data_IF_261904444255
#
_entry.id   IF_261904444255
#
_cell.length_a   1.000
_cell.length_b   1.000
_cell.length_c   1.000
_cell.angle_alpha   90.00
_cell.angle_beta   90.00
_cell.angle_gamma   90.00
#
_symmetry.space_group_name_H-M   'P 1'
#
loop_
_entity.id
_entity.type
_entity.pdbx_description
1 polymer ?
#
# COMPACT_ATOMS: atom_id res chain seq x y z
N UNK A 1 -14.20 -22.61 19.36
CA UNK A 1 -13.53 -23.07 18.40
C UNK A 1 -12.44 -22.32 17.92
N UNK A 2 -11.37 -22.67 18.00
CA UNK A 2 -9.86 -22.16 17.57
C UNK A 2 -10.13 -21.49 15.93
N UNK A 3 -10.74 -22.44 15.08
CA UNK A 3 -10.83 -22.03 13.55
C UNK A 3 -11.87 -21.21 13.70
N UNK A 4 -12.91 -20.82 13.80
CA UNK A 4 -14.17 -19.67 13.55
C UNK A 4 -13.75 -18.49 14.51
N UNK A 5 -12.57 -18.60 15.25
CA UNK A 5 -12.23 -17.41 15.83
C UNK A 5 -10.58 -16.31 14.99
N UNK A 6 -9.99 -17.83 14.45
CA UNK A 6 -8.96 -17.58 13.22
C UNK A 6 -9.56 -16.75 11.77
N UNK A 7 -10.56 -17.78 11.67
CA UNK A 7 -11.57 -17.24 10.32
C UNK A 7 -11.91 -15.74 10.10
N UNK A 8 -12.75 -15.86 11.50
CA UNK A 8 -13.21 -14.21 11.74
C UNK A 8 -12.62 -12.90 12.11
N UNK A 9 -11.51 -13.46 12.32
CA UNK A 9 -9.97 -12.33 12.54
C UNK A 9 -9.44 -11.88 11.20
N UNK A 10 -9.17 -13.15 10.40
CA UNK A 10 -8.80 -13.43 9.15
C UNK A 10 -9.90 -12.05 8.29
N UNK A 11 -11.10 -12.16 8.03
CA UNK A 11 -12.14 -11.98 7.15
C UNK A 11 -11.92 -10.07 8.17
N UNK A 12 -12.13 -9.94 9.30
CA UNK A 12 -12.04 -8.59 9.83
C UNK A 12 -10.72 -8.22 9.48
N UNK A 13 -9.57 -8.19 9.82
CA UNK A 13 -8.25 -8.02 9.04
C UNK A 13 -8.18 -7.55 7.71
N UNK A 14 -9.00 -8.40 6.75
CA UNK A 14 -8.80 -8.04 5.09
C UNK A 14 -9.61 -7.03 5.12
N UNK A 15 -10.64 -6.70 5.41
CA UNK A 15 -12.31 -6.09 5.66
C UNK A 15 -11.22 -4.43 5.89
N UNK A 16 -10.35 -4.21 7.35
CA UNK A 16 -9.63 -3.24 7.39
C UNK A 16 -8.59 -2.60 6.85
N UNK A 17 -7.55 -3.63 5.71
CA UNK A 17 -6.79 -3.40 5.32
C UNK A 17 -7.79 -2.95 4.15
N UNK A 18 -8.65 -3.72 3.35
CA UNK A 18 -8.82 -3.40 2.24
C UNK A 18 -9.29 -1.92 2.19
N UNK A 19 -10.25 -1.39 3.38
CA UNK A 19 -10.57 0.05 3.73
C UNK A 19 -9.46 0.69 3.25
N UNK A 20 -8.40 0.44 3.82
CA UNK A 20 -7.13 1.47 4.10
C UNK A 20 -6.21 1.55 2.73
N UNK A 21 -6.56 0.87 1.88
CA UNK A 21 -6.01 0.45 0.32
C UNK A 21 -6.45 1.55 -0.74
N UNK A 22 -7.53 1.17 -0.59
CA UNK A 22 -8.98 1.84 -1.17
C UNK A 22 -8.82 3.78 -0.88
N UNK A 23 -8.77 3.85 0.75
CA UNK A 23 -8.06 5.26 1.11
C UNK A 23 -7.28 6.18 0.11
N UNK A 24 -6.36 5.41 0.81
CA UNK A 24 -4.80 5.71 -0.59
C UNK A 24 -5.16 5.78 -1.95
N UNK A 25 -5.26 5.09 -2.30
CA UNK A 25 -5.96 5.85 -3.85
C UNK A 25 -6.87 7.09 -3.64
N UNK A 26 -8.33 6.80 -3.10
CA UNK A 26 -8.63 7.83 -2.64
C UNK A 26 -7.97 9.04 -2.65
N UNK A 27 -7.11 9.08 -1.73
CA UNK A 27 -6.15 10.67 -1.39
C UNK A 27 -5.33 10.44 -2.44
N UNK A 28 -4.62 9.71 -3.04
CA UNK A 28 -3.85 9.62 -4.59
C UNK A 28 -4.66 10.21 -5.42
N UNK A 29 -5.95 10.32 -6.07
CA UNK A 29 -6.63 10.51 -6.81
C UNK A 29 -6.74 11.64 -6.52
N UNK A 30 -6.94 12.56 -5.22
CA UNK A 30 -7.42 13.88 -5.18
C UNK A 30 -6.48 14.85 -4.55
N UNK A 31 -4.96 14.27 -4.91
CA UNK A 31 -3.71 14.88 -4.30
C UNK A 31 -3.68 15.10 -3.68
N UNK A 32 -4.17 14.48 -2.38
CA UNK A 32 -4.13 14.44 -0.81
C UNK A 32 -2.60 14.12 -0.48
N UNK A 33 -1.92 14.60 -0.32
CA UNK A 33 -0.08 14.30 -0.56
C UNK A 33 0.05 13.70 1.16
N UNK A 34 -0.18 15.13 1.95
CA UNK A 34 0.14 14.62 3.12
C UNK A 34 -1.28 13.61 4.04
N UNK A 35 -1.89 13.21 3.36
CA UNK A 35 -3.25 11.62 3.97
C UNK A 35 -2.26 11.10 2.95
N UNK A 36 -1.46 11.22 2.24
CA UNK A 36 -1.24 9.79 1.35
C UNK A 36 0.17 9.61 2.18
N UNK A 37 1.11 10.20 3.09
CA UNK A 37 2.24 10.03 3.63
C UNK A 37 1.76 9.95 5.00
N UNK A 38 0.25 10.29 5.73
CA UNK A 38 0.24 9.44 6.76
C UNK A 38 -0.35 8.03 6.85
N UNK A 39 -0.82 7.74 5.59
CA UNK A 39 -0.31 6.07 5.65
C UNK A 39 0.62 4.94 5.33
N UNK A 40 1.70 6.03 5.28
CA UNK A 40 3.09 5.28 4.85
C UNK A 40 3.28 5.00 6.57
N UNK A 41 4.12 3.68 6.99
CA UNK A 41 4.53 2.59 7.91
C UNK A 41 5.16 4.12 8.50
N UNK A 42 4.95 4.00 10.40
CA UNK A 42 5.13 5.23 11.19
C UNK A 42 7.08 4.64 11.17
N UNK A 43 7.75 3.79 11.02
CA UNK A 43 8.99 3.43 11.10
C UNK A 43 9.42 3.95 10.37
N UNK A 44 8.80 3.98 8.71
CA UNK A 44 9.67 4.14 7.18
C UNK A 44 9.60 5.70 7.59
N UNK A 45 8.54 6.60 8.24
CA UNK A 45 8.01 8.16 8.12
C UNK A 45 9.61 8.41 9.00
N UNK A 46 9.66 7.58 9.83
CA UNK A 46 10.86 8.24 10.78
C UNK A 46 12.68 8.46 10.25
N UNK A 47 12.61 7.44 9.41
CA UNK A 47 13.63 7.09 8.59
C UNK A 47 14.20 8.79 7.40
N UNK A 48 15.76 8.94 7.70
CA UNK A 48 16.13 10.08 6.98
C UNK A 48 16.10 9.84 5.48
N UNK A 49 16.25 8.44 5.19
CA UNK A 49 15.64 8.18 3.38
C UNK A 49 14.65 8.45 3.07
N UNK A 50 13.72 8.38 3.47
CA UNK A 50 11.93 8.89 3.60
C UNK A 50 11.47 10.53 3.69
N UNK A 51 11.67 10.82 3.35
CA UNK A 51 11.61 12.63 3.50
C UNK A 51 9.86 12.74 2.93
N UNK A 52 9.81 13.22 3.79
CA UNK A 52 7.91 13.33 3.37
C UNK A 52 8.00 14.24 1.81
N UNK A 53 9.10 15.43 1.80
CA UNK A 53 9.10 16.35 0.49
C UNK A 53 9.92 14.78 -1.10
N UNK A 54 10.36 14.09 -0.49
CA UNK A 54 10.59 13.30 -2.02
C UNK A 54 9.30 12.13 -1.77
N UNK A 55 8.79 11.84 -1.06
CA UNK A 55 7.77 10.81 -1.22
C UNK A 55 6.29 11.59 -1.99
N UNK A 56 6.42 12.63 -1.36
CA UNK A 56 5.55 13.63 -2.20
C UNK A 56 5.88 13.84 -3.47
N UNK A 57 6.97 14.13 -3.90
CA UNK A 57 7.56 14.34 -5.22
C UNK A 57 7.17 13.62 -6.16
N UNK A 58 7.62 12.00 -5.59
CA UNK A 58 7.39 10.54 -6.31
C UNK A 58 6.24 10.27 -6.47
N UNK A 59 5.10 10.82 -5.65
CA UNK A 59 3.69 10.26 -6.10
C UNK A 59 3.19 11.25 -6.67
N UNK A 60 3.42 12.89 -7.20
CA UNK A 60 2.79 14.18 -7.56
C UNK A 60 3.53 13.52 -9.21
N UNK A 61 4.93 13.36 -9.51
CA UNK A 61 5.07 12.64 -10.61
C UNK A 61 4.38 11.68 -11.00
N UNK A 62 4.36 10.41 -10.37
CA UNK A 62 3.81 8.80 -10.70
C UNK A 62 2.47 9.86 -11.38
N UNK A 63 1.40 11.14 -10.32
CA UNK A 63 -0.04 11.58 -11.11
C UNK A 63 0.04 11.73 -12.40
N UNK A 64 1.27 12.71 -12.17
CA UNK A 64 1.18 13.02 -13.52
C UNK A 64 1.11 12.72 -14.78
N UNK A 65 2.13 11.11 -14.89
CA UNK A 65 2.04 10.55 -15.70
C UNK A 65 0.87 9.82 -16.31
N UNK A 66 0.38 8.92 -15.25
CA UNK A 66 -0.68 7.68 -15.67
C UNK A 66 -1.97 8.89 -14.56
N UNK A 67 -2.18 9.84 -14.20
CA UNK A 67 -3.44 10.10 -14.13
C UNK A 67 -3.93 9.73 -12.86
N UNK A 68 -5.33 10.02 -12.66
CA UNK A 68 -5.86 9.75 -11.32
C UNK A 68 -5.77 7.86 -11.66
N UNK A 69 -6.32 6.82 -10.74
CA UNK A 69 -5.95 5.59 -10.54
C UNK A 69 -7.48 5.10 -10.44
N UNK A 70 -7.84 3.94 -10.86
CA UNK A 70 -8.79 3.13 -10.58
C UNK A 70 -8.62 2.23 -10.43
N UNK A 71 -8.76 1.03 -9.23
CA UNK A 71 -8.39 0.15 -8.51
C UNK A 71 -9.80 -0.72 -9.36
N UNK A 72 -9.23 -1.96 -9.75
CA UNK A 72 -10.31 -2.58 -10.79
C UNK A 72 -10.39 -4.15 -9.83
N UNK A 73 -9.11 -4.53 -9.29
CA UNK A 73 -9.18 -5.92 -8.53
C UNK A 73 -8.22 -5.78 -7.41
N UNK A 74 -8.56 -5.98 -6.25
CA UNK A 74 -7.64 -6.03 -4.95
C UNK A 74 -7.36 -7.50 -4.36
N UNK A 75 -6.48 -8.23 -4.14
CA UNK A 75 -6.14 -9.24 -3.34
C UNK A 75 -4.93 -9.31 -2.76
N UNK A 76 -5.69 -9.75 -1.50
CA UNK A 76 -4.88 -9.35 -0.12
C UNK A 76 -4.51 -10.87 0.63
N UNK A 77 -2.97 -10.96 0.85
CA UNK A 77 -2.39 -12.38 1.26
C UNK A 77 -2.06 -11.90 2.39
N UNK A 78 -2.65 -12.26 3.67
CA UNK A 78 -2.59 -12.26 5.48
C UNK A 78 -1.58 -13.00 5.69
N UNK A 79 -0.28 -11.93 6.12
CA UNK A 79 0.77 -13.28 7.45
C UNK A 79 0.76 -12.60 8.36
N UNK A 80 -0.07 -13.02 9.45
CA UNK A 80 -0.61 -12.54 10.56
C UNK A 80 0.14 -12.98 11.99
N UNK A 81 0.90 -13.86 11.49
CA UNK A 81 1.68 -14.85 12.44
C UNK A 81 2.83 -13.65 12.41
N UNK A 82 3.63 -12.83 11.30
CA UNK A 82 4.60 -11.92 11.66
C UNK A 82 5.93 -12.80 11.32
N UNK A 83 5.66 -14.04 11.19
CA UNK A 83 7.00 -15.42 11.34
C UNK A 83 7.89 -14.98 10.34
N UNK A 84 7.69 -14.38 9.10
CA UNK A 84 8.31 -14.43 7.50
C UNK A 84 9.26 -13.39 7.71
N UNK A 85 9.41 -12.40 8.49
CA UNK A 85 10.94 -11.64 8.70
C UNK A 85 11.35 -11.83 9.90
N UNK A 86 13.28 -11.85 9.88
CA UNK A 86 13.49 -11.62 11.03
C UNK A 86 14.14 -9.95 11.73
N UNK A 87 13.51 -9.53 10.86
CA UNK A 87 14.03 -8.01 11.32
C UNK A 87 12.53 -7.24 11.41
N UNK A 88 11.61 -7.65 11.26
CA UNK A 88 10.30 -6.69 11.61
C UNK A 88 9.05 -8.54 11.73
N UNK A 89 9.04 -8.49 12.96
CA UNK A 89 8.10 -9.30 13.42
C UNK A 89 6.48 -9.34 13.51
N UNK A 90 5.96 -7.61 13.15
CA UNK A 90 4.65 -7.50 12.90
C UNK A 90 3.74 -7.94 11.52
N UNK A 91 2.38 -8.12 11.92
CA UNK A 91 2.21 -8.74 10.86
C UNK A 91 1.80 -8.49 9.79
N UNK A 92 1.78 -8.72 8.67
CA UNK A 92 1.82 -8.04 6.95
C UNK A 92 1.13 -8.69 6.62
N UNK A 93 1.26 -7.79 4.97
CA UNK A 93 -0.05 -8.49 3.84
C UNK A 93 0.73 -8.30 2.81
N UNK A 94 0.73 -9.13 1.59
CA UNK A 94 0.62 -8.04 -0.04
C UNK A 94 -0.28 -8.38 -0.14
N UNK A 95 -0.39 -6.87 -0.83
CA UNK A 95 -1.65 -6.46 -1.47
C UNK A 95 -1.23 -6.37 -2.96
N UNK A 96 -1.95 -7.22 -3.91
CA UNK A 96 -2.16 -6.99 -5.13
C UNK A 96 -3.27 -6.45 -5.68
N UNK A 97 -2.40 -5.38 -6.74
CA UNK A 97 -3.58 -4.35 -6.80
C UNK A 97 -3.55 -4.26 -8.34
N UNK A 98 -4.79 -4.94 -9.35
CA UNK A 98 -4.52 -4.35 -10.74
C UNK A 98 -5.53 -2.78 -10.89
N UNK A 99 -4.69 -1.89 -11.26
CA UNK A 99 -5.42 -0.42 -11.48
C UNK A 99 -5.52 -0.23 -12.70
N UNK A 100 -6.10 1.09 -13.45
CA UNK A 100 -6.35 1.55 -14.98
C UNK A 100 -5.91 2.46 -14.27
N UNK A 101 -5.28 3.23 -15.52
CA UNK A 101 -4.92 4.74 -15.84
C UNK A 101 -5.81 5.28 -16.52
N UNK A 102 -5.29 6.50 -16.70
CA UNK A 102 -6.42 7.66 -16.93
C UNK A 102 -6.27 7.31 -18.75
N UNK A 103 -5.52 6.66 -19.28
CA UNK A 103 -5.33 6.32 -20.40
C UNK A 103 -6.08 4.68 -20.94
N UNK A 104 -6.77 3.93 -20.03
CA UNK A 104 -7.35 2.94 -20.00
C UNK A 104 -6.50 2.01 -19.75
N UNK A 105 -5.12 2.18 -19.46
CA UNK A 105 -4.28 0.89 -19.95
C UNK A 105 -4.31 0.28 -18.48
N UNK A 106 -4.01 -0.64 -18.07
CA UNK A 106 -4.12 -1.75 -16.73
C UNK A 106 -2.41 -2.30 -16.18
N UNK A 107 -2.52 -2.01 -15.12
CA UNK A 107 -1.32 -2.24 -14.57
C UNK A 107 -1.29 -2.95 -13.15
N UNK A 108 -0.30 -3.58 -12.71
CA UNK A 108 -0.10 -4.45 -11.75
C UNK A 108 0.86 -4.05 -10.63
N UNK A 109 0.04 -3.87 -9.42
CA UNK A 109 1.59 -3.65 -8.35
C UNK A 109 1.01 -4.50 -7.15
N UNK A 110 2.50 -5.12 -6.53
CA UNK A 110 1.87 -5.92 -5.43
C UNK A 110 2.99 -4.52 -4.39
N UNK A 111 2.05 -4.38 -3.68
CA UNK A 111 2.25 -3.77 -2.06
C UNK A 111 2.79 -4.26 -1.08
N UNK A 112 3.95 -3.81 -0.17
CA UNK A 112 3.61 -4.69 0.91
C UNK A 112 3.05 -3.35 2.08
N UNK A 113 1.95 -4.18 3.03
CA UNK A 113 1.59 -3.57 4.14
C UNK A 113 1.92 -3.89 5.25
N UNK A 114 1.84 -2.92 6.74
CA UNK A 114 2.59 -3.60 7.65
C UNK A 114 1.37 -3.30 8.95
N UNK A 115 0.76 -4.20 10.06
CA UNK A 115 -0.04 -3.75 11.37
C UNK A 115 0.95 -3.35 12.25
N UNK A 116 0.65 -2.13 12.43
CA UNK A 116 1.48 -1.17 13.53
C UNK A 116 0.62 -0.66 14.37
N UNK A 117 0.84 -1.11 15.99
CA UNK A 117 -0.33 -0.63 16.42
C UNK A 117 -1.92 -0.42 16.44
N UNK A 118 -1.77 -2.04 15.98
CA UNK A 118 -3.65 -2.03 15.64
C UNK A 118 -4.35 -1.76 13.86
N UNK A 119 -3.10 -0.62 12.98
CA UNK A 119 -3.57 -0.30 12.12
C UNK A 119 -2.53 -0.80 11.24
N UNK A 120 -3.45 -0.86 9.83
CA UNK A 120 -2.56 -1.14 8.52
C UNK A 120 -2.21 -0.02 8.12
N UNK A 121 -0.40 0.23 7.64
CA UNK A 121 0.41 1.13 7.25
C UNK A 121 0.78 0.79 6.29
N UNK A 122 1.46 0.91 4.53
CA UNK A 122 1.90 0.99 3.36
C UNK A 122 3.58 1.27 3.87
N UNK A 123 4.07 -0.05 3.03
CA UNK A 123 5.46 -0.04 2.99
C UNK A 123 6.11 0.24 1.81
N UNK A 124 5.14 1.20 1.15
CA UNK A 124 5.39 1.24 -0.25
C UNK A 124 6.05 3.07 0.01
N UNK A 125 7.24 2.88 -0.14
CA UNK A 125 8.19 4.14 0.41
C UNK A 125 8.07 5.51 -0.85
N UNK A 126 8.09 4.88 -1.41
CA UNK A 126 7.96 5.63 -3.71
C UNK A 126 7.31 5.11 -4.27
N UNK A 127 7.09 6.06 -5.54
CA UNK A 127 6.45 5.37 -6.67
C UNK A 127 7.04 5.68 -8.13
N UNK A 128 7.72 4.55 -9.17
CA UNK A 128 8.86 5.23 -10.09
C UNK A 128 8.02 4.95 -11.40
N UNK A 129 7.34 5.52 -11.79
CA UNK A 129 7.23 5.59 -13.39
C UNK A 129 7.93 4.15 -14.16
N UNK A 130 7.50 3.36 -14.82
CA UNK A 130 8.13 1.87 -15.10
C UNK A 130 8.09 2.13 -16.93
N UNK A 131 9.12 2.22 -17.19
CA UNK A 131 8.85 2.73 -18.68
C UNK A 131 9.14 1.27 -19.59
N UNK A 132 9.07 0.21 -19.12
CA UNK A 132 9.37 -0.89 -19.52
C UNK A 132 8.02 -2.17 -19.01
N UNK A 133 6.84 -1.84 -18.70
CA UNK A 133 5.78 -2.04 -19.05
C UNK A 133 5.44 -2.37 -17.38
N UNK A 134 6.08 -2.67 -16.49
CA UNK A 134 6.27 -3.05 -15.03
C UNK A 134 6.37 -2.45 -14.23
N UNK A 135 5.96 -1.39 -12.84
CA UNK A 135 5.94 -0.17 -12.41
C UNK A 135 6.73 -0.94 -11.14
N UNK A 136 7.83 0.15 -11.08
CA UNK A 136 8.78 -0.83 -9.46
C UNK A 136 7.87 -0.13 -8.07
N UNK A 137 7.96 -0.66 -7.48
CA UNK A 137 7.20 -0.43 -6.16
C UNK A 137 8.27 -0.29 -5.49
N UNK A 138 9.11 0.77 -4.08
CA UNK A 138 9.92 1.02 -3.17
C UNK A 138 9.35 0.63 -1.85
N UNK A 139 9.82 -0.42 -1.12
CA UNK A 139 9.89 -0.27 0.14
C UNK A 139 10.25 0.48 0.62
#
# INVERSE_FOLDING_TARGET
>A
MIRAKSTLRKSSERQALHKRVNRMYEFFNKEAWTKCFSLLDPRLRKQKRVEKQRYVESLRLFRKVYGELQPWYIRISLHLDGSASRHDPRPFAYVYVVWQDQKHEFHMFRERWVRHSGRWFSRVAGLVPNQNGSDAVRD
#
